data_IF_818294994663
#
_entry.id   IF_818294994663
#
_cell.length_a   1.000
_cell.length_b   1.000
_cell.length_c   1.000
_cell.angle_alpha   90.00
_cell.angle_beta   90.00
_cell.angle_gamma   90.00
#
_symmetry.space_group_name_H-M   'P 1'
#
loop_
_entity.id
_entity.type
_entity.pdbx_description
1 polymer ?
#
# COMPACT_ATOMS: atom_id res chain seq x y z
N UNK A 1 9.67 7.83 18.17
CA UNK A 1 8.59 8.55 18.21
C UNK A 1 8.47 8.71 16.15
N UNK A 2 7.71 8.05 15.94
CA UNK A 2 7.34 8.07 14.32
C UNK A 2 6.61 9.98 13.88
N UNK A 3 7.70 10.52 13.04
CA UNK A 3 6.96 11.63 12.75
C UNK A 3 5.63 11.36 11.66
N UNK A 4 4.42 11.04 12.23
CA UNK A 4 3.40 10.62 11.16
C UNK A 4 3.26 11.47 10.36
N UNK A 5 3.30 12.72 10.11
CA UNK A 5 2.62 14.23 9.07
C UNK A 5 3.92 14.06 8.18
N UNK A 6 4.85 14.20 8.10
CA UNK A 6 6.25 13.33 7.61
C UNK A 6 5.93 12.29 6.58
N UNK A 7 5.52 11.23 7.55
CA UNK A 7 5.76 10.26 6.60
C UNK A 7 4.09 9.76 5.70
N UNK A 8 3.08 10.52 6.06
CA UNK A 8 1.88 10.70 5.14
C UNK A 8 2.47 11.77 4.55
N UNK A 9 2.72 12.96 4.23
CA UNK A 9 3.27 13.84 3.08
C UNK A 9 4.46 13.19 2.49
N UNK A 10 5.39 12.28 2.86
CA UNK A 10 6.53 11.56 1.68
C UNK A 10 5.48 10.73 0.84
N UNK A 11 4.19 10.20 0.59
CA UNK A 11 3.84 9.37 -0.13
C UNK A 11 2.89 10.28 -1.00
N UNK A 12 2.91 10.58 -2.84
CA UNK A 12 2.09 10.87 -3.69
C UNK A 12 0.69 10.03 -3.53
N UNK A 13 -0.24 10.57 -3.60
CA UNK A 13 -1.70 9.64 -3.91
C UNK A 13 -2.49 9.96 -5.14
N UNK A 14 -2.58 9.41 -6.17
CA UNK A 14 -3.23 9.67 -7.13
C UNK A 14 -4.97 8.29 -7.15
N UNK A 15 -6.24 8.99 -7.90
CA UNK A 15 -6.71 7.84 -8.21
C UNK A 15 -7.44 8.12 -9.39
N UNK A 16 -8.04 7.05 -10.05
CA UNK A 16 -8.51 7.44 -11.39
C UNK A 16 -9.69 6.10 -11.96
N UNK A 17 -10.72 6.60 -12.08
CA UNK A 17 -11.48 5.97 -12.87
C UNK A 17 -11.50 5.85 -14.25
N UNK A 18 -12.01 4.49 -15.06
CA UNK A 18 -12.63 4.42 -16.61
C UNK A 18 -13.28 3.23 -16.36
N UNK A 19 -14.47 3.36 -16.24
CA UNK A 19 -15.95 2.48 -16.60
C UNK A 19 -15.66 1.88 -14.96
N UNK A 20 -15.57 0.60 -15.22
CA UNK A 20 -15.71 -0.46 -13.69
C UNK A 20 -14.59 -0.38 -13.32
N UNK A 21 -13.38 -0.01 -13.95
CA UNK A 21 -11.56 -0.42 -13.34
C UNK A 21 -11.61 1.19 -12.60
N UNK A 22 -11.09 0.46 -11.56
CA UNK A 22 -10.26 1.54 -10.38
C UNK A 22 -9.00 1.59 -10.24
N UNK A 23 -7.99 2.35 -10.30
CA UNK A 23 -6.46 2.56 -10.26
C UNK A 23 -6.60 3.69 -9.28
N UNK A 24 -5.50 2.98 -7.95
CA UNK A 24 -4.91 3.96 -7.33
C UNK A 24 -3.09 3.72 -7.34
N UNK A 25 -2.91 5.41 -7.33
CA UNK A 25 -1.09 5.30 -7.70
C UNK A 25 -0.53 5.64 -6.22
N UNK A 26 0.37 5.56 -6.10
CA UNK A 26 1.15 5.89 -5.16
C UNK A 26 2.77 5.63 -5.10
N UNK A 27 3.37 6.83 -5.08
CA UNK A 27 4.77 7.48 -4.93
C UNK A 27 5.14 7.51 -3.95
N UNK A 28 6.80 6.95 -3.58
CA UNK A 28 7.18 7.99 -2.39
C UNK A 28 9.01 7.11 -2.97
N UNK A 29 9.70 8.28 -2.15
CA UNK A 29 11.25 8.49 -2.36
C UNK A 29 11.52 7.20 -0.98
N UNK A 30 12.79 6.35 -1.21
CA UNK A 30 13.45 5.68 0.29
C UNK A 30 14.83 6.08 -0.30
N UNK A 31 15.51 6.23 0.40
CA UNK A 31 16.99 6.64 0.76
C UNK A 31 17.82 4.74 0.75
N UNK A 32 17.35 4.23 -0.40
CA UNK A 32 18.11 3.03 -0.34
C UNK A 32 18.20 2.42 -2.13
N UNK A 33 18.98 1.80 -2.27
CA UNK A 33 19.17 1.43 -3.89
C UNK A 33 18.47 0.77 -4.30
N UNK A 34 18.08 0.27 -5.80
CA UNK A 34 17.13 -0.25 -6.21
C UNK A 34 17.50 -1.78 -5.93
N UNK A 35 18.36 -2.39 -5.61
CA UNK A 35 18.94 -3.70 -5.41
C UNK A 35 18.11 -4.03 -3.98
N UNK A 36 18.64 -3.23 -2.73
CA UNK A 36 18.33 -3.26 -1.58
C UNK A 36 16.86 -3.64 -1.09
N UNK A 37 16.08 -1.94 -2.25
CA UNK A 37 14.96 -2.11 -2.20
C UNK A 37 13.79 -3.38 -2.80
N UNK A 38 14.61 -3.93 -3.65
CA UNK A 38 14.46 -5.21 -4.61
C UNK A 38 14.12 -5.95 -3.34
N UNK A 39 15.45 -6.62 -2.92
CA UNK A 39 15.90 -7.61 -1.82
C UNK A 39 14.40 -7.49 -0.61
N UNK A 40 14.07 -6.10 -0.12
CA UNK A 40 13.62 -5.56 1.16
C UNK A 40 11.82 -6.02 0.53
N UNK A 41 11.27 -5.89 -0.61
CA UNK A 41 10.38 -6.30 -1.08
C UNK A 41 10.08 -7.96 -1.41
N UNK A 42 11.02 -8.70 -2.08
CA UNK A 42 10.62 -9.94 -2.61
C UNK A 42 11.55 -11.18 -1.85
N UNK A 43 12.69 -10.65 -0.65
CA UNK A 43 12.97 -12.04 -0.48
C UNK A 43 11.82 -11.99 0.75
N UNK A 44 11.66 -13.68 1.02
CA UNK A 44 10.54 -13.87 1.90
C UNK A 44 10.96 -13.39 3.55
N UNK A 45 12.13 -13.83 3.97
CA UNK A 45 12.96 -13.79 4.98
C UNK A 45 12.56 -12.21 5.52
N UNK A 46 13.28 -11.24 4.65
CA UNK A 46 12.81 -9.66 5.03
C UNK A 46 11.79 -9.22 4.82
N UNK A 47 10.67 -9.38 4.01
CA UNK A 47 9.67 -9.27 3.93
C UNK A 47 8.52 -9.48 5.22
N UNK A 48 8.91 -10.80 6.13
CA UNK A 48 8.39 -10.89 6.96
C UNK A 48 8.72 -9.70 8.42
N UNK A 49 9.75 -8.94 8.50
CA UNK A 49 10.22 -7.92 9.06
C UNK A 49 9.49 -7.27 8.96
N UNK A 50 9.07 -6.39 7.98
CA UNK A 50 7.99 -5.25 7.97
C UNK A 50 7.23 -5.01 7.48
N UNK A 51 6.54 -5.92 6.75
CA UNK A 51 5.40 -6.54 6.33
C UNK A 51 4.85 -8.12 6.91
N UNK A 52 3.99 -9.19 5.94
CA UNK A 52 3.65 -10.12 6.38
C UNK A 52 4.91 -11.55 6.18
N UNK A 53 4.67 -12.27 7.04
CA UNK A 53 5.20 -13.84 6.75
C UNK A 53 4.43 -14.11 5.19
N UNK A 54 5.29 -14.44 4.71
CA UNK A 54 4.73 -14.96 2.75
C UNK A 54 5.59 -16.17 2.59
N UNK A 55 4.65 -17.01 2.17
CA UNK A 55 4.91 -18.69 1.62
C UNK A 55 4.44 -18.34 -0.14
N UNK A 56 5.39 -19.24 -0.11
CA UNK A 56 4.71 -19.73 -2.26
C UNK A 56 5.60 -20.11 -3.24
N UNK A 57 5.58 -19.81 -3.92
CA UNK A 57 6.91 -20.31 -5.23
C UNK A 57 6.77 -18.56 -6.25
N UNK A 58 8.19 -18.49 -5.69
CA UNK A 58 8.42 -16.65 -6.09
C UNK A 58 9.07 -16.75 -7.63
N UNK A 59 8.50 -17.32 -8.54
CA UNK A 59 8.43 -17.26 -10.21
C UNK A 59 7.61 -16.40 -10.67
N UNK A 60 7.39 -16.17 -12.11
CA UNK A 60 6.58 -16.23 -12.92
C UNK A 60 5.89 -17.30 -13.18
N UNK A 61 4.69 -17.14 -12.69
CA UNK A 61 3.60 -18.26 -13.34
C UNK A 61 3.38 -18.84 -11.87
N UNK A 62 4.27 -18.57 -11.26
CA UNK A 62 4.25 -19.29 -9.49
C UNK A 62 2.84 -18.41 -8.98
N UNK A 63 3.05 -18.48 -7.28
CA UNK A 63 2.15 -17.71 -6.91
C UNK A 63 2.93 -17.56 -5.23
N UNK A 64 1.85 -16.51 -4.63
CA UNK A 64 2.11 -16.36 -2.92
C UNK A 64 0.97 -16.58 -2.37
N UNK A 65 1.49 -16.26 -0.96
CA UNK A 65 0.18 -16.38 -0.07
C UNK A 65 1.12 -15.18 1.14
N UNK A 66 0.33 -14.34 1.70
CA UNK A 66 0.47 -13.89 3.17
C UNK A 66 0.17 -14.32 4.14
N UNK A 67 0.75 -14.38 4.90
CA UNK A 67 -0.29 -15.11 6.25
C UNK A 67 -1.52 -13.99 6.51
N UNK A 68 -2.66 -14.75 6.70
CA UNK A 68 -3.72 -14.61 7.38
C UNK A 68 -4.27 -13.74 6.26
N UNK A 69 -3.71 -12.87 5.19
CA UNK A 69 -4.31 -11.83 4.44
C UNK A 69 -4.33 -12.61 3.06
N UNK A 70 -4.29 -11.81 1.89
CA UNK A 70 -4.48 -12.34 0.44
C UNK A 70 -3.49 -13.08 -0.15
N UNK A 71 -3.54 -13.50 -1.03
CA UNK A 71 -2.89 -14.01 -1.82
C UNK A 71 -2.67 -14.07 -3.50
N UNK A 72 -1.76 -14.41 -4.25
CA UNK A 72 -2.42 -14.17 -5.85
C UNK A 72 -1.05 -15.00 -6.50
N UNK A 73 -1.26 -14.57 -8.06
CA UNK A 73 -0.16 -15.48 -9.12
C UNK A 73 0.71 -14.41 -9.27
N UNK A 74 2.24 -14.67 -9.48
CA UNK A 74 3.23 -13.87 -10.29
C UNK A 74 2.93 -13.68 -11.73
N UNK A 75 2.61 -12.31 -11.85
CA UNK A 75 2.38 -12.42 -13.72
C UNK A 75 3.64 -11.95 -14.33
N UNK A 76 4.48 -10.88 -13.84
CA UNK A 76 5.54 -10.41 -14.25
C UNK A 76 6.43 -10.17 -13.18
N UNK A 77 8.00 -10.38 -13.35
CA UNK A 77 9.47 -10.02 -12.58
C UNK A 77 10.37 -9.67 -13.03
N UNK A 78 10.59 -8.37 -13.21
CA UNK A 78 12.14 -7.94 -13.36
C UNK A 78 13.03 -7.39 -12.31
N UNK A 79 13.77 -8.38 -11.74
CA UNK A 79 14.63 -7.26 -10.94
C UNK A 79 15.70 -6.67 -11.18
N UNK A 80 15.93 -5.40 -10.73
CA UNK A 80 15.69 -4.88 -9.35
C UNK A 80 14.38 -3.82 -10.07
N UNK A 81 14.21 -4.41 -11.16
CA UNK A 81 13.11 -2.64 -11.77
C UNK A 81 11.20 -2.88 -11.38
N UNK A 82 11.12 -4.30 -10.76
CA UNK A 82 9.58 -4.34 -10.47
C UNK A 82 9.05 -5.75 -10.92
N UNK A 83 7.68 -5.86 -10.32
CA UNK A 83 7.30 -7.02 -10.58
C UNK A 83 5.39 -6.56 -10.48
N UNK A 84 5.13 -7.80 -11.00
CA UNK A 84 3.43 -7.46 -11.43
C UNK A 84 2.68 -8.74 -10.48
N UNK A 85 1.59 -8.67 -10.08
CA UNK A 85 0.90 -9.58 -9.04
C UNK A 85 -0.66 -9.51 -9.41
N UNK A 86 -1.27 -10.57 -9.49
CA UNK A 86 -2.99 -10.87 -8.97
C UNK A 86 -2.61 -10.18 -7.31
N UNK A 87 -4.06 -9.79 -6.78
CA UNK A 87 -3.41 -9.71 -5.23
C UNK A 87 -5.59 -9.60 -4.73
N UNK A 88 -5.52 -11.05 -3.85
CA UNK A 88 -6.51 -11.05 -3.36
C UNK A 88 -7.94 -11.56 -4.14
N UNK A 89 -7.33 -11.45 -5.60
CA UNK A 89 -8.65 -12.38 -6.42
C UNK A 89 -8.10 -12.28 -7.77
N UNK A 90 -8.82 -12.84 -8.94
CA UNK A 90 -8.49 -12.55 -10.32
C UNK A 90 -8.37 -11.08 -11.06
N UNK A 91 -9.20 -10.35 -10.25
CA UNK A 91 -9.43 -8.98 -10.73
C UNK A 91 -9.02 -8.19 -10.27
N UNK A 92 -8.04 -7.79 -9.81
CA UNK A 92 -7.14 -6.94 -8.48
C UNK A 92 -6.02 -7.36 -9.05
N UNK A 93 -5.01 -6.49 -9.12
CA UNK A 93 -3.80 -6.40 -9.84
C UNK A 93 -2.55 -5.46 -9.01
N UNK A 94 -1.65 -5.48 -8.60
CA UNK A 94 -0.63 -4.57 -7.77
C UNK A 94 0.24 -5.17 -8.82
N UNK A 95 0.93 -4.01 -8.97
CA UNK A 95 2.09 -3.47 -9.34
C UNK A 95 3.26 -2.48 -8.72
N UNK A 96 4.27 -3.05 -8.87
CA UNK A 96 5.49 -2.61 -7.99
C UNK A 96 6.16 -1.53 -8.98
N UNK A 97 6.83 -0.33 -9.31
CA UNK A 97 8.16 -0.22 -9.69
C UNK A 97 9.15 0.78 -9.44
N UNK A 98 10.44 0.28 -9.62
CA UNK A 98 11.67 0.94 -8.74
C UNK A 98 12.13 1.80 -9.94
N UNK A 99 12.39 2.73 -9.80
CA UNK A 99 13.01 3.83 -10.66
C UNK A 99 14.24 4.53 -9.77
N UNK A 100 16.00 4.02 -10.04
CA UNK A 100 16.49 4.46 -9.50
C UNK A 100 16.81 6.08 -9.19
N UNK A 101 17.34 6.84 -8.62
CA UNK A 101 17.07 8.19 -8.23
C UNK A 101 18.65 8.73 -8.13
N UNK A 102 18.77 10.11 -7.74
CA UNK A 102 20.32 10.72 -7.57
C UNK A 102 20.16 10.32 -5.53
N UNK A 103 21.85 10.26 -5.55
CA UNK A 103 22.07 9.98 -3.62
C UNK A 103 21.90 8.49 -3.29
N UNK A 104 21.99 7.37 -4.17
CA UNK A 104 21.49 6.26 -3.88
C UNK A 104 19.68 5.91 -2.96
N UNK A 105 19.22 6.99 -3.42
CA UNK A 105 17.48 6.84 -3.52
C UNK A 105 17.29 5.81 -4.68
N UNK A 106 15.57 5.83 -4.19
CA UNK A 106 14.76 4.87 -5.56
C UNK A 106 13.04 5.50 -5.30
N UNK A 107 12.98 5.79 -6.29
CA UNK A 107 11.74 6.17 -5.96
C UNK A 107 10.59 4.90 -6.54
N UNK A 108 9.71 4.40 -5.60
CA UNK A 108 9.08 3.35 -5.28
C UNK A 108 7.78 4.05 -6.24
N UNK A 109 6.64 3.03 -6.91
CA UNK A 109 5.87 3.19 -7.63
C UNK A 109 5.18 2.19 -7.43
N UNK A 110 3.65 2.28 -6.90
CA UNK A 110 2.99 1.23 -6.51
C UNK A 110 1.33 1.52 -7.15
N UNK A 111 1.00 0.75 -8.10
CA UNK A 111 0.27 0.53 -8.56
C UNK A 111 -0.85 -0.53 -8.33
N UNK A 112 -2.00 0.15 -8.24
CA UNK A 112 -3.63 -0.99 -7.58
C UNK A 112 -4.49 -0.98 -8.49
N UNK A 113 -4.86 -2.01 -9.46
CA UNK A 113 -5.94 -1.71 -10.30
C UNK A 113 -7.07 -2.86 -9.91
N UNK A 114 -8.20 -2.43 -9.43
CA UNK A 114 -9.38 -3.51 -9.33
C UNK A 114 -10.21 -3.02 -10.48
N UNK A 115 -10.88 -4.29 -11.26
CA UNK A 115 -11.56 -4.36 -12.29
C UNK A 115 -12.76 -5.21 -12.16
N UNK A 116 -13.90 -4.27 -12.93
CA UNK A 116 -15.43 -4.98 -12.26
C UNK A 116 -15.67 -5.80 -11.32
N UNK A 117 -15.68 -4.76 -10.26
CA UNK A 117 -16.73 -4.61 -8.98
C UNK A 117 -16.73 -3.67 -8.81
N UNK A 118 -18.35 -3.78 -7.88
CA UNK A 118 -19.54 -2.93 -8.10
C UNK A 118 -18.72 -2.06 -7.15
N UNK A 119 -17.90 -1.42 -7.25
CA UNK A 119 -17.37 -0.05 -5.96
C UNK A 119 -18.22 0.98 -6.23
N UNK A 120 -18.29 2.25 -4.79
CA UNK A 120 -19.11 3.23 -5.25
C UNK A 120 -17.75 4.32 -5.85
N UNK A 121 -18.12 4.25 -6.72
CA UNK A 121 -16.55 5.36 -7.63
C UNK A 121 -15.59 4.84 -7.45
N UNK A 122 -14.57 5.66 -7.42
CA UNK A 122 -13.28 5.97 -7.06
C UNK A 122 -13.02 5.80 -5.66
N UNK A 123 -14.42 6.02 -4.62
CA UNK A 123 -14.39 5.56 -3.11
C UNK A 123 -14.34 4.63 -2.40
N UNK A 124 -14.00 3.00 -3.17
CA UNK A 124 -13.26 2.32 -3.50
C UNK A 124 -11.76 2.25 -2.80
N UNK A 125 -11.15 2.86 -3.58
CA UNK A 125 -9.35 3.53 -2.72
C UNK A 125 -9.41 3.27 -1.14
N UNK A 126 -10.63 4.05 -0.69
CA UNK A 126 -10.67 4.13 0.71
C UNK A 126 -10.72 2.72 1.69
N UNK A 127 -10.41 1.96 1.08
CA UNK A 127 -10.70 0.15 1.24
C UNK A 127 -9.24 -0.08 1.16
N UNK A 128 -8.66 0.41 0.51
CA UNK A 128 -7.26 -0.21 0.26
C UNK A 128 -5.99 0.71 0.43
N UNK A 129 -6.36 1.44 0.26
CA UNK A 129 -5.31 2.71 0.04
C UNK A 129 -4.13 3.20 1.60
N UNK A 130 -5.54 3.08 2.97
CA UNK A 130 -4.68 3.43 4.18
C UNK A 130 -3.45 2.02 4.35
N UNK A 131 -3.71 0.74 4.16
CA UNK A 131 -3.12 -0.05 3.96
C UNK A 131 -1.99 -0.15 3.72
N UNK A 132 -1.96 0.73 2.11
CA UNK A 132 -0.57 0.60 1.69
C UNK A 132 0.23 1.51 2.21
N UNK A 133 -0.74 2.97 2.64
CA UNK A 133 0.40 3.69 3.43
C UNK A 133 0.88 2.83 4.71
N UNK A 134 0.32 1.77 5.23
CA UNK A 134 0.98 1.20 6.50
C UNK A 134 2.35 0.86 5.89
N UNK A 135 1.93 -0.35 4.82
CA UNK A 135 3.00 -1.04 4.27
C UNK A 135 4.12 -0.16 3.41
N UNK A 136 4.05 1.06 3.15
CA UNK A 136 4.90 1.86 2.86
C UNK A 136 5.68 2.88 3.83
N UNK A 137 4.80 3.01 4.90
CA UNK A 137 5.24 3.27 6.21
C UNK A 137 6.59 2.28 6.81
N UNK A 138 5.65 1.10 6.64
CA UNK A 138 6.42 -0.26 7.05
C UNK A 138 8.10 -0.25 6.55
N UNK A 139 8.17 -0.36 5.11
CA UNK A 139 9.34 -0.14 4.48
C UNK A 139 9.80 0.69 4.75
N UNK A 140 9.47 2.15 5.11
CA UNK A 140 10.53 3.15 5.26
C UNK A 140 11.19 2.89 6.79
N UNK A 141 10.58 2.50 7.84
CA UNK A 141 11.18 2.18 8.71
C UNK A 141 11.65 1.01 8.85
N UNK A 142 11.74 -0.27 8.16
CA UNK A 142 12.82 -1.66 7.85
C UNK A 142 14.18 -1.05 6.98
N UNK A 143 13.55 0.45 5.99
CA UNK A 143 15.41 0.52 5.18
C UNK A 143 15.59 1.79 5.68
N UNK A 144 15.14 2.40 7.03
CA UNK A 144 16.10 3.08 7.73
C UNK A 144 16.59 2.75 9.53
N UNK A 145 16.65 1.20 9.44
CA UNK A 145 17.29 0.39 10.13
C UNK A 145 16.72 0.18 11.75
N UNK A 146 15.51 0.87 11.34
CA UNK A 146 14.48 0.94 12.86
C UNK A 146 14.14 -0.62 13.64
N UNK A 147 14.26 -0.60 14.59
CA UNK A 147 14.20 -1.61 15.70
C UNK A 147 12.73 -2.41 15.20
N UNK A 148 13.00 -3.53 15.59
CA UNK A 148 12.30 -5.26 14.96
C UNK A 148 10.59 -5.00 16.01
N UNK A 149 10.86 -4.17 17.02
CA UNK A 149 9.59 -3.47 17.92
C UNK A 149 8.50 -2.68 17.18
N UNK A 150 8.78 -2.03 15.98
CA UNK A 150 7.84 -2.11 15.06
C UNK A 150 7.05 -3.31 13.65
N UNK A 151 7.48 -4.41 14.11
CA UNK A 151 7.05 -5.73 13.43
C UNK A 151 5.40 -4.76 13.07
N UNK A 152 4.78 -5.13 11.61
CA UNK A 152 3.52 -4.82 11.75
C UNK A 152 2.19 -5.82 12.49
N UNK A 153 2.62 -6.91 12.56
CA UNK A 153 2.06 -7.79 13.68
C UNK A 153 1.77 -7.16 14.86
N UNK A 154 2.48 -6.80 15.59
CA UNK A 154 2.81 -6.41 16.67
C UNK A 154 2.51 -4.78 16.90
N UNK A 155 2.45 -3.95 15.99
CA UNK A 155 2.83 -2.75 16.06
C UNK A 155 1.57 -1.79 15.41
N UNK A 156 0.75 -2.78 14.64
CA UNK A 156 -0.99 -2.74 13.97
C UNK A 156 -1.70 -2.18 14.70
N UNK A 157 -2.10 -2.34 15.92
CA UNK A 157 -2.82 -2.30 17.17
C UNK A 157 -2.39 -0.90 18.12
N UNK A 158 -0.82 -0.07 18.11
CA UNK A 158 -0.61 0.55 18.38
C UNK A 158 -0.82 2.01 18.49
N UNK A 159 -1.52 2.68 19.10
CA UNK A 159 -1.94 4.26 19.53
C UNK A 159 -1.39 5.26 18.37
N UNK A 160 -0.26 4.64 18.02
CA UNK A 160 0.85 5.84 17.24
C UNK A 160 0.66 4.61 15.81
N UNK A 161 -0.01 3.53 15.25
CA UNK A 161 -0.59 3.42 14.12
C UNK A 161 -1.80 3.44 13.71
N UNK A 162 -2.46 3.97 14.82
CA UNK A 162 -4.02 4.05 14.92
C UNK A 162 -3.96 5.33 14.09
N UNK A 163 -3.55 6.71 14.95
CA UNK A 163 -3.13 7.99 14.43
C UNK A 163 -2.68 8.01 13.38
N UNK A 164 -1.83 7.12 12.86
CA UNK A 164 -1.37 7.00 11.28
C UNK A 164 -2.29 6.95 10.32
N UNK A 165 -2.87 5.72 10.71
CA UNK A 165 -4.05 4.97 9.73
C UNK A 165 -5.46 6.41 9.80
N UNK A 166 -5.65 6.51 10.87
CA UNK A 166 -6.67 8.22 10.69
C UNK A 166 -5.76 9.38 9.82
N UNK A 167 -5.02 9.14 10.04
CA UNK A 167 -4.13 10.58 9.00
C UNK A 167 -4.49 10.32 7.30
N UNK A 168 -4.04 8.91 7.30
CA UNK A 168 -4.35 7.67 5.95
C UNK A 168 -5.46 8.42 5.05
N UNK A 169 -6.55 7.49 6.08
CA UNK A 169 -7.80 7.79 5.60
C UNK A 169 -8.17 9.18 4.96
N UNK A 170 -7.74 10.09 6.40
CA UNK A 170 -8.33 11.42 5.77
C UNK A 170 -7.30 12.40 4.48
N UNK A 171 -6.19 11.59 4.23
CA UNK A 171 -5.60 11.89 3.11
C UNK A 171 -6.41 11.11 2.18
N UNK A 172 -6.46 10.14 2.22
CA UNK A 172 -7.08 9.33 1.01
C UNK A 172 -8.42 10.50 0.73
N UNK A 173 -9.33 10.65 1.62
CA UNK A 173 -10.72 11.19 1.16
C UNK A 173 -10.58 12.54 0.81
N UNK A 174 -9.53 13.06 1.12
CA UNK A 174 -9.12 14.36 0.15
C UNK A 174 -8.74 14.09 -1.33
N UNK A 175 -7.96 12.93 -1.24
CA UNK A 175 -7.46 12.41 -3.03
C UNK A 175 -8.92 12.54 -3.49
N UNK A 176 -9.65 11.44 -3.16
CA UNK A 176 -10.70 11.12 -4.02
C UNK A 176 -11.71 12.22 -3.76
N UNK A 177 -12.01 13.15 -3.28
CA UNK A 177 -12.61 13.64 -3.55
C UNK A 177 -12.34 14.90 -4.62
N UNK A 178 -11.09 15.28 -4.23
CA UNK A 178 -10.07 16.40 -5.64
C UNK A 178 -9.95 15.75 -6.98
N UNK A 179 -10.76 14.60 -7.05
CA UNK A 179 -10.43 13.26 -8.02
C UNK A 179 -11.82 13.53 -9.17
N UNK A 180 -12.89 13.77 -8.00
CA UNK A 180 -14.28 14.29 -8.66
C UNK A 180 -14.94 13.00 -9.27
N UNK A 181 -14.23 11.71 -9.05
CA UNK A 181 -14.74 10.62 -9.73
C UNK A 181 -15.94 9.67 -8.66
N UNK A 182 -16.28 10.69 -7.53
CA UNK A 182 -17.67 9.77 -6.78
C UNK A 182 -18.31 10.85 -6.19
N UNK A 183 -19.87 10.59 -5.96
CA UNK A 183 -20.78 11.39 -5.22
C UNK A 183 -20.41 12.07 -3.85
N UNK A 184 -20.26 13.34 -3.16
CA UNK A 184 -19.70 13.54 -1.81
C UNK A 184 -20.62 12.86 -1.16
N UNK A 185 -21.93 12.02 -0.82
CA UNK A 185 -22.68 10.87 -0.33
C UNK A 185 -21.70 9.41 -0.43
N UNK A 186 -21.08 8.95 -1.18
CA UNK A 186 -20.83 7.67 -1.73
C UNK A 186 -19.32 7.92 -0.73
N UNK A 187 -18.62 8.80 -1.08
CA UNK A 187 -17.52 9.62 -0.18
C UNK A 187 -17.35 9.11 0.87
N UNK A 188 -18.46 10.18 2.22
CA UNK A 188 -18.35 9.84 3.04
C UNK A 188 -18.75 8.52 3.57
N UNK A 189 -19.83 8.05 2.89
CA UNK A 189 -19.82 6.58 3.36
C UNK A 189 -18.62 5.29 3.29
N UNK A 190 -18.18 5.70 2.23
CA UNK A 190 -17.02 4.94 2.44
C UNK A 190 -15.26 5.26 3.23
N UNK A 191 -15.56 6.43 3.41
CA UNK A 191 -14.65 7.16 4.67
C UNK A 191 -14.90 6.61 6.19
N UNK A 192 -16.61 6.73 6.30
CA UNK A 192 -16.63 6.18 7.59
C UNK A 192 -16.18 4.49 7.61
N UNK A 193 -16.94 4.18 6.36
CA UNK A 193 -15.98 2.25 6.19
C UNK A 193 -14.41 2.15 6.83
N UNK A 194 -13.47 3.10 5.91
CA UNK A 194 -12.32 3.18 5.72
C UNK A 194 -12.40 3.18 7.20
N UNK A 195 -12.56 3.99 8.25
CA UNK A 195 -12.35 4.86 8.80
C UNK A 195 -12.79 3.38 10.34
N UNK A 196 -13.50 3.29 10.68
CA UNK A 196 -13.71 2.02 10.94
C UNK A 196 -13.12 0.94 10.73
N UNK A 197 -12.28 0.63 9.90
CA UNK A 197 -11.21 -0.70 9.67
C UNK A 197 -10.40 0.00 10.01
N UNK A 198 -9.52 1.12 9.62
CA UNK A 198 -8.25 1.26 10.03
C UNK A 198 -7.59 2.27 10.97
N UNK A 199 -8.91 2.65 11.48
CA UNK A 199 -8.76 3.64 13.09
C UNK A 199 -10.07 3.54 13.73
N UNK A 200 -9.76 2.25 14.46
CA UNK A 200 -11.27 2.06 15.36
C UNK A 200 -11.41 2.84 16.25
N UNK A 201 -12.78 3.52 16.17
CA UNK A 201 -13.45 4.18 17.68
C UNK A 201 -12.55 5.59 16.96
N UNK A 202 -12.39 5.90 16.00
CA UNK A 202 -11.98 7.52 15.66
C UNK A 202 -13.29 7.92 14.73
N UNK A 203 -13.88 9.46 15.02
CA UNK A 203 -14.72 9.57 13.96
C UNK A 203 -14.14 10.34 12.86
N UNK A 204 -14.83 10.37 11.55
CA UNK A 204 -14.11 11.25 10.88
C UNK A 204 -14.40 12.53 11.03
#
# INVERSE_FOLDING_TARGET
MIDILEHINAVQREVSRTGETVSLQMRRAYRATPEELWDALTDPTRLARWFWPTTGNFQVGGSFQLQDMAGGDILECEPPKGFKVTYGGPNSFLEIRLHPAANDSTDLELEHVVTGIPMPGAGGALYVGPGWDGGLLGLALYVAGLPDDHNPVTFADSPEMLKFNEQSVRAWLKVVRDSGTTSEEDLLEAAKVSMAQFAPGVEL
#
